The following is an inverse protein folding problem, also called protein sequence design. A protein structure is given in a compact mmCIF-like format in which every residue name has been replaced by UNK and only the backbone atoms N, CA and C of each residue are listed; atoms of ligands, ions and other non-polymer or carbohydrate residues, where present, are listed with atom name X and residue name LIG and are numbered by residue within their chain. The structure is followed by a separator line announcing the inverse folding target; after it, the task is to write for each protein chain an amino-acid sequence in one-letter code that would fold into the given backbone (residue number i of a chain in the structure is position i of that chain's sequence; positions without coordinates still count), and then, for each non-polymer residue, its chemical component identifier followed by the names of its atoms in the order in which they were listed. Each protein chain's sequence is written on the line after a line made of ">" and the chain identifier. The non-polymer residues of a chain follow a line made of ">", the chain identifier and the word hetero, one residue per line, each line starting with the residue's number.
data_IF_629805830171
#
_entry.id   IF_629805830171
#
_cell.length_a   1.000
_cell.length_b   1.000
_cell.length_c   1.000
_cell.angle_alpha   90.00
_cell.angle_beta   90.00
_cell.angle_gamma   90.00
#
_symmetry.space_group_name_H-M   'P 1'
#
loop_
_entity.id
_entity.type
_entity.pdbx_description
1 polymer ?
#
# COMPACT_ATOMS: atom_id res chain seq x y z
N UNK A 1 10.09 -8.27 -9.06
CA UNK A 1 8.74 -7.50 -8.24
C UNK A 1 8.03 -8.82 -7.29
N UNK A 2 7.17 -7.92 -6.40
CA UNK A 2 6.90 -9.33 -5.49
C UNK A 2 5.27 -9.38 -5.96
N UNK A 3 4.72 -10.10 -5.06
CA UNK A 3 3.24 -10.35 -5.46
C UNK A 3 2.82 -11.65 -4.56
N UNK A 4 1.45 -10.52 -4.07
CA UNK A 4 1.33 -11.21 -2.42
C UNK A 4 -0.86 -11.11 -2.52
N UNK A 5 -0.88 -12.39 -3.30
CA UNK A 5 -2.59 -11.77 -3.71
C UNK A 5 -3.35 -13.57 -3.27
N UNK A 6 -4.18 -12.55 -2.75
CA UNK A 6 -5.57 -13.65 -2.67
C UNK A 6 -4.76 -14.54 -0.95
N UNK A 7 -4.05 -14.28 -0.57
CA UNK A 7 -3.79 -14.93 0.97
C UNK A 7 -5.34 -15.29 1.57
N UNK A 8 -5.20 -16.85 1.75
CA UNK A 8 -6.65 -17.52 2.33
C UNK A 8 -6.78 -16.91 3.81
N UNK A 9 -8.14 -17.18 4.38
CA UNK A 9 -8.45 -16.94 5.66
C UNK A 9 -7.70 -16.37 6.75
N UNK A 10 -7.13 -15.19 6.80
CA UNK A 10 -6.53 -14.69 7.66
C UNK A 10 -5.09 -14.26 7.59
N UNK A 11 -4.62 -15.13 6.72
CA UNK A 11 -3.04 -14.48 5.58
C UNK A 11 -3.24 -13.20 5.61
N UNK A 12 -2.19 -12.42 6.10
CA UNK A 12 -1.75 -11.00 5.82
C UNK A 12 -0.53 -11.04 4.87
N UNK A 13 -0.52 -10.10 3.66
CA UNK A 13 1.06 -10.17 3.13
C UNK A 13 1.65 -9.06 3.97
N UNK A 14 2.67 -9.38 4.57
CA UNK A 14 4.05 -8.43 4.97
C UNK A 14 4.75 -8.69 4.35
N UNK A 15 5.47 -7.13 3.89
CA UNK A 15 6.74 -6.88 3.26
C UNK A 15 7.46 -5.74 4.63
N UNK A 16 8.09 -6.43 5.79
CA UNK A 16 8.70 -5.25 6.55
C UNK A 16 10.64 -5.31 6.31
N UNK A 17 10.70 -4.12 6.47
CA UNK A 17 11.76 -3.52 5.67
C UNK A 17 12.79 -4.35 5.01
N UNK A 18 12.00 -4.58 3.79
CA UNK A 18 12.53 -4.89 2.55
C UNK A 18 12.82 -4.09 1.03
N UNK A 19 13.91 -4.65 0.42
CA UNK A 19 14.07 -4.04 -0.78
C UNK A 19 13.46 -4.64 -1.55
N UNK A 20 13.04 -4.03 -2.64
CA UNK A 20 11.97 -4.74 -3.37
C UNK A 20 12.78 -3.56 -5.18
N UNK A 21 13.64 -4.48 -6.22
CA UNK A 21 13.55 -3.54 -6.91
C UNK A 21 12.77 -2.81 -8.07
N UNK A 22 11.90 -3.85 -8.06
CA UNK A 22 10.42 -3.68 -9.65
C UNK A 22 9.30 -3.62 -8.61
N UNK A 23 7.89 -3.84 -8.86
CA UNK A 23 6.47 -2.89 -8.31
C UNK A 23 6.42 -4.41 -7.07
N UNK A 24 5.49 -3.69 -6.15
CA UNK A 24 4.56 -4.49 -4.89
C UNK A 24 2.82 -4.49 -5.36
N UNK A 25 2.86 -5.66 -5.94
CA UNK A 25 1.31 -5.92 -5.65
C UNK A 25 0.65 -6.80 -4.44
N UNK A 26 -0.24 -6.51 -4.25
CA UNK A 26 -0.80 -6.94 -2.67
C UNK A 26 -2.79 -6.93 -2.72
N UNK A 27 -2.79 -8.17 -3.18
CA UNK A 27 -4.42 -7.67 -3.54
C UNK A 27 -4.96 -9.05 -3.29
N UNK A 28 -6.19 -8.75 -2.70
CA UNK A 28 -7.11 -9.90 -2.71
C UNK A 28 -7.13 -10.73 -1.10
N UNK A 29 -6.19 -9.99 -0.10
CA UNK A 29 -6.08 -10.77 1.27
C UNK A 29 -6.90 -10.52 1.97
N UNK A 30 -7.38 -11.47 2.49
CA UNK A 30 -8.31 -11.54 3.76
C UNK A 30 -7.93 -11.29 5.05
N UNK A 31 -6.43 -11.22 5.64
CA UNK A 31 -6.03 -11.21 6.43
C UNK A 31 -5.58 -9.74 6.42
N UNK A 32 -5.43 -8.29 4.98
CA UNK A 32 -5.13 -7.44 5.21
C UNK A 32 -3.45 -7.34 4.23
N UNK A 33 -2.85 -5.97 4.10
CA UNK A 33 -1.70 -6.24 3.38
C UNK A 33 -0.69 -4.89 4.17
N UNK A 34 -0.20 -5.15 4.56
CA UNK A 34 1.16 -4.32 5.08
C UNK A 34 2.60 -3.94 4.88
N UNK A 35 2.87 -2.95 4.59
CA UNK A 35 4.30 -2.93 3.96
C UNK A 35 4.82 -1.38 4.59
N UNK A 36 5.10 -1.75 6.39
CA UNK A 36 6.20 -1.20 6.68
C UNK A 36 8.03 -0.84 6.53
N UNK A 37 8.33 0.14 6.32
CA UNK A 37 9.94 0.39 6.43
C UNK A 37 10.41 0.46 5.07
N UNK A 38 9.49 -0.47 3.70
CA UNK A 38 10.00 -0.93 2.76
C UNK A 38 10.58 0.12 1.47
N UNK A 39 11.54 -0.48 1.20
CA UNK A 39 11.96 0.29 -0.40
C UNK A 39 11.76 -0.06 -1.44
N UNK A 40 10.86 0.47 -2.31
CA UNK A 40 10.01 -0.37 -3.76
C UNK A 40 10.51 0.61 -4.30
N UNK A 41 11.68 0.25 -5.81
CA UNK A 41 12.09 0.96 -6.69
C UNK A 41 10.39 1.47 -7.88
N UNK A 42 9.70 0.47 -7.74
CA UNK A 42 8.42 1.19 -8.95
C UNK A 42 7.06 1.16 -8.16
N UNK A 43 6.12 0.81 -8.73
CA UNK A 43 4.71 0.83 -8.10
C UNK A 43 4.36 0.31 -6.78
N UNK A 44 3.75 0.43 -5.88
CA UNK A 44 2.94 0.10 -5.12
C UNK A 44 1.60 0.17 -5.04
N UNK A 45 0.55 -1.28 -5.48
CA UNK A 45 -0.60 -1.54 -5.47
C UNK A 45 -0.98 -2.27 -4.70
N UNK A 46 -1.81 -1.32 -3.30
CA UNK A 46 -3.04 -2.95 -2.95
C UNK A 46 -4.31 -2.47 -3.51
N UNK A 47 -5.14 -3.41 -3.68
CA UNK A 47 -6.32 -3.47 -4.00
C UNK A 47 -7.05 -4.56 -3.26
N UNK A 48 -8.32 -4.47 -3.05
CA UNK A 48 -9.05 -5.24 -2.29
C UNK A 48 -9.19 -6.30 -1.20
N UNK A 49 -8.14 -5.77 -0.23
CA UNK A 49 -7.86 -6.64 0.97
C UNK A 49 -8.95 -6.38 2.23
N UNK A 50 -9.04 -7.24 2.80
CA UNK A 50 -10.25 -7.59 3.66
C UNK A 50 -9.38 -7.26 4.94
N UNK A 51 -10.27 -7.71 6.36
CA UNK A 51 -9.73 -7.52 7.63
C UNK A 51 -9.06 -6.47 8.20
N UNK A 52 -8.14 -6.28 8.93
CA UNK A 52 -7.81 -4.63 9.16
C UNK A 52 -7.62 -3.90 7.82
N UNK A 53 -7.31 -4.00 6.63
CA UNK A 53 -7.54 -3.35 5.37
C UNK A 53 -5.82 -3.59 4.92
N UNK A 54 -5.07 -2.15 4.37
CA UNK A 54 -3.89 -2.08 3.59
C UNK A 54 -3.09 -1.42 4.05
N UNK A 55 -1.80 -1.16 4.79
CA UNK A 55 -1.03 0.04 5.07
C UNK A 55 0.23 0.12 4.66
N UNK A 56 0.75 1.24 4.17
CA UNK A 56 2.20 1.68 3.64
C UNK A 56 2.59 2.60 4.62
N UNK A 57 3.75 2.40 5.49
CA UNK A 57 4.53 3.10 6.47
C UNK A 57 6.01 3.08 6.25
N UNK A 58 6.25 4.52 6.50
CA UNK A 58 7.52 4.74 6.55
C UNK A 58 8.45 4.47 6.09
N UNK A 59 8.12 3.78 4.33
CA UNK A 59 8.96 3.68 2.86
C UNK A 59 9.21 4.48 1.81
N UNK A 60 10.34 4.21 1.58
CA UNK A 60 10.32 5.01 0.14
C UNK A 60 9.99 4.20 -0.88
N UNK A 61 9.57 4.85 -2.18
CA UNK A 61 8.21 4.26 -3.29
C UNK A 61 8.93 5.08 -4.55
N UNK A 62 9.72 4.39 -5.17
CA UNK A 62 10.11 5.12 -6.66
C UNK A 62 8.78 5.26 -7.59
N UNK A 63 7.89 4.62 -7.51
CA UNK A 63 6.92 4.67 -8.28
C UNK A 63 5.41 5.50 -7.83
N UNK A 64 4.40 5.33 -7.91
CA UNK A 64 2.89 5.54 -7.58
C UNK A 64 3.07 4.26 -6.23
N UNK A 65 1.62 4.57 -6.08
CA UNK A 65 1.35 4.08 -4.71
C UNK A 65 -0.36 4.39 -5.14
N UNK A 66 -0.97 2.99 -5.28
CA UNK A 66 -2.50 2.71 -5.48
C UNK A 66 -3.08 1.82 -4.64
N UNK A 67 -4.08 2.57 -3.57
CA UNK A 67 -4.44 2.02 -2.45
C UNK A 67 -6.33 2.31 -2.54
N UNK A 68 -6.89 0.72 -3.10
CA UNK A 68 -8.22 0.96 -3.67
C UNK A 68 -8.58 -0.36 -3.19
N UNK A 69 -10.66 0.07 -2.81
CA UNK A 69 -11.54 -1.26 -2.78
C UNK A 69 -10.87 -2.14 -1.23
N UNK A 70 -9.82 -1.61 -0.04
CA UNK A 70 -9.23 -1.91 1.07
C UNK A 70 -10.87 -2.02 1.70
N UNK A 71 -10.69 -2.64 3.04
CA UNK A 71 -11.21 -2.56 4.27
C UNK A 71 -11.60 -1.00 4.86
N UNK A 72 -10.07 -0.73 5.33
CA UNK A 72 -9.83 0.13 5.80
C UNK A 72 -8.03 0.44 4.39
N UNK A 73 -7.55 1.89 4.66
CA UNK A 73 -6.61 2.40 3.81
C UNK A 73 -5.61 3.23 4.86
N UNK A 74 -4.50 3.05 4.74
CA UNK A 74 -3.32 3.71 6.32
C UNK A 74 -1.99 4.03 4.58
N UNK A 75 -1.74 5.64 4.68
CA UNK A 75 -0.34 5.46 3.87
C UNK A 75 0.90 6.65 4.60
N UNK A 76 1.03 6.69 5.62
CA UNK A 76 1.59 7.56 6.06
C UNK A 76 3.08 7.71 6.55
N UNK A 77 3.86 8.74 6.32
CA UNK A 77 5.04 8.60 6.57
C UNK A 77 6.09 8.32 5.03
N UNK A 78 5.42 8.34 4.26
CA UNK A 78 6.64 7.75 2.59
C UNK A 78 6.86 8.50 1.97
N UNK A 79 8.26 8.52 1.20
CA UNK A 79 8.63 9.13 0.26
C UNK A 79 8.16 8.62 -0.54
N UNK A 80 7.14 9.13 -1.73
CA UNK A 80 6.54 8.29 -3.28
C UNK A 80 7.31 9.34 -4.44
N UNK A 81 8.01 9.00 -5.03
CA UNK A 81 8.44 9.33 -6.50
C UNK A 81 7.20 9.76 -7.19
N UNK A 82 6.13 9.09 -7.49
CA UNK A 82 5.15 9.05 -8.06
C UNK A 82 3.41 9.75 -7.56
N UNK A 83 2.92 9.21 -7.85
CA UNK A 83 1.41 9.80 -7.49
C UNK A 83 0.77 8.74 -6.48
N UNK A 84 -0.06 9.57 -4.98
CA UNK A 84 -0.58 9.00 -4.18
C UNK A 84 -2.12 8.63 -4.71
N UNK A 85 -2.86 7.62 -4.99
CA UNK A 85 -4.37 7.46 -5.30
C UNK A 85 -4.98 6.71 -4.01
N UNK A 86 -5.54 6.80 -3.66
CA UNK A 86 -6.31 6.28 -2.16
C UNK A 86 -8.09 6.63 -2.74
N UNK A 87 -8.54 5.44 -3.18
CA UNK A 87 -9.86 5.47 -3.54
C UNK A 87 -11.07 4.20 -3.35
N UNK A 88 -12.35 4.46 -2.76
CA UNK A 88 -13.05 3.61 -2.49
C UNK A 88 -12.68 2.66 -1.28
N UNK A 89 -11.85 2.87 -0.20
CA UNK A 89 -11.36 2.05 0.74
C UNK A 89 -12.57 2.71 1.77
N UNK A 90 -12.86 1.17 2.28
CA UNK A 90 -13.58 2.04 3.68
C UNK A 90 -13.05 2.62 4.73
N UNK A 91 -14.10 2.75 5.83
CA UNK A 91 -13.49 3.99 6.69
C UNK A 91 -13.08 5.11 6.33
N UNK A 92 -12.26 5.73 7.34
CA UNK A 92 -11.91 7.13 7.03
C UNK A 92 -10.06 6.43 6.52
N UNK A 93 -9.80 7.36 5.32
CA UNK A 93 -8.51 7.11 4.49
C UNK A 93 -7.54 7.94 5.31
N UNK A 94 -6.78 7.18 6.03
CA UNK A 94 -5.93 7.93 6.93
C UNK A 94 -4.18 8.05 5.57
N UNK A 95 -4.40 9.61 5.38
CA UNK A 95 -3.04 10.35 4.50
C UNK A 95 -2.27 10.88 5.67
N UNK A 96 -0.94 10.87 6.04
CA UNK A 96 -0.10 12.13 6.81
C UNK A 96 0.96 12.06 6.46
N UNK A 97 1.79 12.96 6.72
CA UNK A 97 3.41 13.25 6.41
C UNK A 97 3.94 12.33 5.18
N UNK A 98 3.46 12.38 4.29
CA UNK A 98 3.63 11.79 2.84
C UNK A 98 4.55 13.08 2.05
N UNK A 99 6.03 12.50 1.54
CA UNK A 99 6.38 13.77 0.47
C UNK A 99 5.94 13.10 -1.06
N UNK A 100 5.01 13.50 -1.78
CA UNK A 100 4.63 12.86 -2.35
C UNK A 100 5.02 14.08 -3.74
N UNK A 101 5.64 13.31 -4.92
CA UNK A 101 6.43 14.58 -5.74
C UNK A 101 5.46 14.81 -7.04
N UNK A 102 4.31 13.71 -7.33
CA UNK A 102 3.34 13.76 -8.05
C UNK A 102 1.92 14.02 -7.21
N UNK A 103 0.89 14.18 -8.02
CA UNK A 103 -0.30 14.59 -7.27
C UNK A 103 -0.81 13.29 -5.36
N UNK A 104 -1.44 14.13 -5.09
CA UNK A 104 -2.10 12.92 -4.26
C UNK A 104 -3.86 13.07 -4.22
N UNK A 105 -4.78 11.94 -4.48
CA UNK A 105 -6.03 11.92 -4.62
C UNK A 105 -6.63 10.87 -3.87
N UNK A 106 -6.94 11.22 -2.68
CA UNK A 106 -7.47 10.12 -1.30
C UNK A 106 -8.95 10.45 -1.28
N UNK A 107 -9.65 9.85 -1.19
CA UNK A 107 -11.17 10.42 -1.47
C UNK A 107 -11.78 9.42 -0.24
#
# INVERSE_FOLDING_TARGET
>A
GVKCNNSGNGNQCVTDRCVIAGNLDCSGNSGGCVVPETTVGGNVTLNNNAGPGASVTDGAIGGNVTMTNNSSGTVTGDFIGGNLKCNGNGGSTLQSNNVVAGTTSCN
#
